data_IF_398033463153
#
_entry.id   IF_398033463153
#
_cell.length_a   1.000
_cell.length_b   1.000
_cell.length_c   1.000
_cell.angle_alpha   90.00
_cell.angle_beta   90.00
_cell.angle_gamma   90.00
#
_symmetry.space_group_name_H-M   'P 1'
#
loop_
_entity.id
_entity.type
_entity.pdbx_description
1 polymer ?
#
# COMPACT_ATOMS: atom_id res chain seq x y z
N UNK A 1 -0.64 -10.79 17.34
CA UNK A 1 0.12 -12.04 17.14
C UNK A 1 0.31 -12.26 18.67
N UNK A 2 0.72 -13.83 19.14
CA UNK A 2 0.56 -14.43 20.15
C UNK A 2 1.29 -13.66 21.21
N UNK A 3 0.89 -13.20 22.62
CA UNK A 3 1.62 -12.32 23.71
C UNK A 3 1.86 -11.15 23.01
N UNK A 4 1.69 -10.35 21.96
CA UNK A 4 1.84 -8.85 21.87
C UNK A 4 0.14 -7.95 21.90
N UNK A 5 0.31 -6.72 22.71
CA UNK A 5 -0.54 -5.92 22.75
C UNK A 5 -1.29 -6.13 21.04
N UNK A 6 -2.12 -5.36 21.20
CA UNK A 6 -2.85 -5.17 19.30
C UNK A 6 -2.95 -3.67 19.32
N UNK A 7 -2.32 -2.89 20.16
CA UNK A 7 -2.27 -1.34 20.08
C UNK A 7 -1.15 -1.30 19.80
N UNK A 8 -0.96 -0.42 18.62
CA UNK A 8 0.01 0.38 18.16
C UNK A 8 0.73 1.14 19.07
N UNK A 9 -0.70 2.44 19.76
CA UNK A 9 -0.16 3.71 20.64
C UNK A 9 0.40 3.51 21.60
N UNK A 10 1.75 4.44 21.56
CA UNK A 10 2.94 4.27 22.68
C UNK A 10 1.79 4.79 24.12
N UNK A 11 2.74 4.54 25.05
CA UNK A 11 2.11 4.34 26.75
C UNK A 11 1.74 6.09 26.68
N UNK A 12 1.00 6.53 27.37
CA UNK A 12 1.08 8.03 27.55
C UNK A 12 0.59 8.64 25.90
N UNK A 13 0.16 8.17 25.07
CA UNK A 13 -0.18 8.46 24.19
C UNK A 13 -1.89 8.76 24.13
N UNK A 14 -2.49 10.04 24.34
CA UNK A 14 -3.48 10.03 23.99
C UNK A 14 -4.29 10.26 22.39
N UNK A 15 -5.22 9.19 21.79
CA UNK A 15 -5.69 9.49 20.50
C UNK A 15 -6.87 10.21 20.40
N UNK A 16 -6.74 11.07 19.46
CA UNK A 16 -7.79 12.14 18.96
C UNK A 16 -8.26 11.47 17.83
N UNK A 17 -9.55 11.62 17.66
CA UNK A 17 -10.46 10.91 16.61
C UNK A 17 -11.13 11.71 16.16
N UNK A 18 -10.22 12.52 14.70
CA UNK A 18 -10.81 13.25 13.66
C UNK A 18 -11.51 13.01 12.93
N UNK A 19 -12.39 11.97 12.35
CA UNK A 19 -12.91 11.71 12.00
C UNK A 19 -13.68 10.03 11.75
N UNK A 20 -14.53 9.71 10.91
CA UNK A 20 -15.12 7.85 11.21
C UNK A 20 -15.93 8.03 9.54
N UNK A 21 -16.36 6.93 9.74
CA UNK A 21 -17.50 6.46 8.41
C UNK A 21 -18.37 7.73 7.77
N UNK A 22 -18.52 8.34 8.77
CA UNK A 22 -19.89 9.45 8.36
C UNK A 22 -19.06 10.61 7.67
N UNK A 23 -17.82 11.28 7.82
CA UNK A 23 -17.24 12.12 7.63
C UNK A 23 -16.42 12.29 6.66
N UNK A 24 -16.39 13.66 5.84
CA UNK A 24 -15.66 13.92 4.93
C UNK A 24 -13.95 13.98 5.00
N UNK A 25 -13.25 12.43 4.48
CA UNK A 25 -11.91 12.47 5.14
C UNK A 25 -11.18 12.86 4.51
N UNK A 26 -11.23 13.57 3.05
CA UNK A 26 -10.24 14.47 2.36
C UNK A 26 -10.78 15.77 3.32
N UNK A 27 -11.68 16.25 3.50
CA UNK A 27 -11.63 17.77 4.09
C UNK A 27 -11.54 17.73 5.53
N UNK A 28 -11.59 16.46 5.96
CA UNK A 28 -10.73 16.74 7.09
C UNK A 28 -9.21 16.57 7.38
N UNK A 29 -8.67 16.15 5.96
CA UNK A 29 -7.43 15.98 6.10
C UNK A 29 -6.26 16.82 5.75
N UNK A 30 -7.37 18.38 4.82
CA UNK A 30 -6.86 19.56 4.33
C UNK A 30 -7.24 20.36 5.61
N UNK A 31 -8.23 20.22 6.32
CA UNK A 31 -8.20 20.98 7.98
C UNK A 31 -7.29 20.88 8.36
N UNK A 32 -6.90 19.60 8.90
CA UNK A 32 -5.74 19.00 9.83
C UNK A 32 -4.16 19.81 9.49
N UNK A 33 -3.93 19.37 7.58
CA UNK A 33 -2.91 19.81 7.07
C UNK A 33 -3.15 21.22 7.78
N UNK A 34 -4.08 22.58 7.52
CA UNK A 34 -4.00 23.79 7.51
C UNK A 34 -3.69 23.96 9.11
N UNK A 35 -4.39 23.20 10.09
CA UNK A 35 -4.00 23.39 11.26
C UNK A 35 -2.59 23.13 11.99
N UNK A 36 -1.81 22.17 11.02
CA UNK A 36 -0.21 21.78 11.47
C UNK A 36 0.60 23.25 10.88
N UNK A 37 0.31 23.88 9.84
CA UNK A 37 0.59 24.33 8.73
C UNK A 37 1.98 24.08 7.81
N UNK A 38 1.20 22.29 7.49
CA UNK A 38 1.56 21.46 6.91
C UNK A 38 0.84 21.55 5.53
N UNK A 39 1.81 22.65 4.51
CA UNK A 39 1.64 23.40 3.13
C UNK A 39 2.49 22.84 2.26
N UNK A 40 3.61 22.25 2.55
CA UNK A 40 4.35 22.16 1.40
C UNK A 40 4.05 20.26 1.11
N UNK A 41 3.97 19.93 -0.30
CA UNK A 41 4.00 18.73 -0.51
C UNK A 41 5.46 17.79 -0.59
N UNK A 42 4.93 16.59 0.60
CA UNK A 42 5.95 15.89 0.63
C UNK A 42 6.93 15.57 -0.31
N UNK A 43 8.31 15.12 -0.47
CA UNK A 43 9.11 14.72 -1.70
C UNK A 43 8.32 13.54 -1.82
N UNK A 44 8.20 13.52 -3.27
CA UNK A 44 7.97 11.93 -3.99
C UNK A 44 9.43 11.29 -4.15
N UNK A 45 9.20 9.74 -3.73
CA UNK A 45 9.83 8.86 -4.09
C UNK A 45 10.81 8.77 -5.65
N UNK A 46 11.80 8.92 -5.63
CA UNK A 46 12.49 8.96 -6.58
C UNK A 46 12.49 7.74 -7.84
N UNK A 47 11.95 7.66 -8.79
CA UNK A 47 12.34 6.37 -9.52
C UNK A 47 13.36 5.39 -9.62
N UNK A 48 13.60 3.73 -8.87
CA UNK A 48 14.37 3.09 -8.96
C UNK A 48 14.20 1.91 -9.27
N UNK A 49 14.38 1.44 -10.50
CA UNK A 49 14.01 -0.11 -10.83
C UNK A 49 15.47 -0.99 -10.74
N UNK A 50 14.98 -2.39 -9.56
CA UNK A 50 15.80 -3.20 -9.81
C UNK A 50 16.03 -4.17 -11.40
N UNK A 51 17.41 -4.04 -11.04
CA UNK A 51 18.50 -5.08 -12.18
C UNK A 51 17.03 -6.32 -12.40
N UNK A 52 17.79 -6.90 -13.07
CA UNK A 52 17.30 -8.37 -13.52
C UNK A 52 17.52 -9.28 -12.07
N UNK A 53 16.57 -9.76 -11.39
CA UNK A 53 16.72 -11.00 -10.67
C UNK A 53 17.56 -12.00 -11.00
N UNK A 54 18.12 -12.66 -9.63
CA UNK A 54 18.64 -13.98 -10.37
C UNK A 54 18.79 -14.69 -8.94
N UNK A 55 18.86 -15.60 -9.01
CA UNK A 55 18.62 -17.20 -7.99
C UNK A 55 17.39 -17.54 -7.72
N UNK A 56 17.21 -17.94 -6.70
CA UNK A 56 15.69 -18.92 -6.25
C UNK A 56 14.44 -17.70 -6.42
N UNK A 57 13.53 -18.34 -7.13
CA UNK A 57 12.24 -17.87 -7.39
C UNK A 57 11.35 -17.98 -5.43
N UNK A 58 11.40 -16.59 -5.45
CA UNK A 58 10.81 -16.26 -4.31
C UNK A 58 10.23 -14.80 -4.33
N UNK A 59 8.76 -14.52 -3.65
CA UNK A 59 8.12 -13.05 -3.60
C UNK A 59 9.22 -11.85 -3.53
N UNK A 60 10.26 -11.95 -2.96
CA UNK A 60 11.07 -10.58 -3.31
C UNK A 60 11.70 -10.55 -4.63
N UNK A 61 12.14 -12.07 -5.24
CA UNK A 61 12.58 -12.00 -6.46
C UNK A 61 11.64 -11.91 -7.55
N UNK A 62 9.97 -12.18 -7.02
CA UNK A 62 8.64 -11.66 -7.78
C UNK A 62 8.57 -10.49 -8.02
N UNK A 63 8.67 -9.65 -6.80
CA UNK A 63 8.35 -8.46 -6.68
C UNK A 63 9.81 -7.24 -7.49
N UNK A 64 10.63 -8.13 -7.65
CA UNK A 64 11.67 -7.47 -8.29
C UNK A 64 11.41 -7.58 -9.45
N UNK A 65 10.95 -8.29 -10.36
CA UNK A 65 10.88 -8.63 -11.34
C UNK A 65 9.07 -7.61 -12.27
N UNK A 66 8.15 -7.75 -11.07
CA UNK A 66 6.79 -7.09 -11.14
C UNK A 66 7.90 -5.48 -11.54
N UNK A 67 8.45 -5.26 -10.23
CA UNK A 67 8.91 -3.65 -10.56
C UNK A 67 9.71 -3.31 -11.74
N UNK A 68 10.46 -4.05 -11.88
CA UNK A 68 10.89 -3.63 -13.43
C UNK A 68 9.72 -3.79 -14.65
N UNK A 69 9.08 -4.78 -14.85
CA UNK A 69 8.38 -4.78 -16.09
C UNK A 69 7.18 -4.51 -16.26
N UNK A 70 6.36 -3.81 -14.85
CA UNK A 70 4.96 -3.12 -14.83
C UNK A 70 5.17 -2.12 -15.44
N UNK A 71 3.96 -1.77 -16.29
CA UNK A 71 3.50 -0.10 -17.23
C UNK A 71 3.35 0.55 -15.88
N UNK A 72 3.85 2.29 -16.10
CA UNK A 72 3.02 3.03 -15.55
C UNK A 72 1.10 2.76 -15.63
N UNK A 73 0.68 3.28 -14.13
CA UNK A 73 -0.78 2.55 -14.16
C UNK A 73 -1.22 1.91 -13.90
N UNK A 74 -0.21 0.53 -13.69
CA UNK A 74 -0.69 -0.55 -13.38
C UNK A 74 -1.46 -0.83 -11.90
N UNK A 75 -2.39 -1.85 -11.71
CA UNK A 75 -3.34 -1.74 -11.22
C UNK A 75 -2.95 -3.62 -10.44
N UNK A 76 -2.76 -3.37 -9.29
CA UNK A 76 -1.70 -4.88 -8.66
C UNK A 76 -2.98 -5.18 -7.39
N UNK A 77 -4.08 -6.38 -7.60
CA UNK A 77 -5.13 -6.95 -6.97
C UNK A 77 -4.02 -8.04 -5.94
N UNK A 78 -3.65 -8.08 -4.71
CA UNK A 78 -2.84 -8.57 -3.82
C UNK A 78 -3.71 -9.64 -2.84
N UNK A 79 -3.27 -10.76 -3.26
CA UNK A 79 -4.06 -12.36 -2.19
C UNK A 79 -3.13 -12.54 -1.90
N UNK A 80 -1.95 -12.63 -2.09
CA UNK A 80 -0.39 -13.21 -1.62
C UNK A 80 -0.65 -13.51 0.05
N UNK A 81 -1.17 -13.20 0.72
CA UNK A 81 -1.08 -13.14 2.20
C UNK A 81 0.70 -12.98 2.63
N UNK A 82 1.16 -14.19 2.57
CA UNK A 82 2.34 -14.37 3.01
C UNK A 82 3.81 -13.75 2.31
N UNK A 83 3.12 -13.66 1.23
CA UNK A 83 4.17 -13.29 0.15
C UNK A 83 3.66 -11.99 -0.76
N UNK A 84 2.58 -11.17 -0.37
CA UNK A 84 2.40 -10.12 -0.70
C UNK A 84 2.80 -9.06 -0.01
N UNK A 85 3.41 -9.17 0.98
CA UNK A 85 4.52 -7.70 1.87
C UNK A 85 5.90 -7.77 1.44
N UNK A 86 7.00 -8.91 1.02
CA UNK A 86 8.30 -8.88 0.15
C UNK A 86 7.63 -8.76 -1.17
N UNK A 87 6.23 -8.63 -1.77
CA UNK A 87 6.52 -8.23 -3.54
C UNK A 87 6.17 -6.98 -3.36
N UNK A 88 5.24 -6.20 -2.24
CA UNK A 88 4.98 -4.66 -2.21
C UNK A 88 6.01 -4.07 -2.08
N UNK A 89 7.05 -4.29 -1.36
CA UNK A 89 8.12 -4.00 -0.64
C UNK A 89 9.33 -3.49 -2.19
N UNK A 90 9.12 -4.27 -2.87
CA UNK A 90 10.07 -3.93 -3.99
C UNK A 90 9.62 -3.41 -5.18
N UNK A 91 8.29 -3.00 -5.18
CA UNK A 91 7.20 -2.15 -6.02
C UNK A 91 7.44 -0.37 -5.65
N UNK A 92 8.07 -0.40 -3.82
CA UNK A 92 8.04 1.25 -3.33
C UNK A 92 8.57 1.99 -4.51
N UNK A 93 9.32 2.03 -5.27
CA UNK A 93 9.84 2.78 -5.82
C UNK A 93 9.92 2.52 -7.47
N UNK A 94 8.71 1.39 -7.90
CA UNK A 94 8.37 1.54 -9.38
C UNK A 94 7.95 2.50 -9.95
N UNK A 95 7.52 1.88 -11.31
CA UNK A 95 6.45 3.40 -11.60
C UNK A 95 5.42 3.44 -11.07
N UNK A 96 4.41 4.98 -11.16
CA UNK A 96 3.60 5.02 -10.49
C UNK A 96 2.00 3.81 -10.63
N UNK A 97 2.01 2.94 -10.00
CA UNK A 97 0.85 2.24 -10.17
C UNK A 97 -0.23 2.05 -8.50
N UNK A 98 -1.57 1.36 -8.71
CA UNK A 98 -2.17 1.20 -7.45
C UNK A 98 -1.68 -0.66 -6.94
N UNK A 99 -1.86 -0.30 -5.49
CA UNK A 99 -2.05 -1.87 -5.06
C UNK A 99 -3.42 -1.93 -4.29
N UNK A 100 -4.20 -3.02 -4.66
CA UNK A 100 -5.11 -3.32 -4.08
C UNK A 100 -4.80 -4.17 -2.68
N UNK A 101 -4.69 -3.65 -1.69
CA UNK A 101 -4.32 -5.28 -0.64
C UNK A 101 -5.52 -5.52 0.02
N UNK A 102 -5.76 -6.98 0.66
CA UNK A 102 -7.59 -7.10 1.57
C UNK A 102 -7.49 -6.43 2.11
N UNK A 103 -8.43 -5.77 2.16
CA UNK A 103 -8.95 -5.11 3.45
C UNK A 103 -9.46 -6.26 4.40
N UNK A 104 -9.42 -6.91 4.40
CA UNK A 104 -9.70 -8.10 5.77
C UNK A 104 -8.62 -9.18 5.50
N UNK A 105 -8.67 -10.43 6.43
CA UNK A 105 -8.14 -11.55 6.37
C UNK A 105 -8.90 -12.62 5.76
N UNK A 106 -9.64 -12.69 4.83
CA UNK A 106 -10.62 -13.37 4.17
C UNK A 106 -9.95 -13.71 2.85
N UNK A 107 -9.45 -15.08 2.29
CA UNK A 107 -8.97 -14.42 0.99
C UNK A 107 -9.90 -14.55 -0.20
N UNK A 108 -9.64 -14.79 -0.70
CA UNK A 108 -10.55 -14.81 -2.26
C UNK A 108 -10.89 -14.02 -3.08
N UNK A 109 -10.51 -12.31 -2.59
CA UNK A 109 -10.43 -11.40 -3.16
C UNK A 109 -9.88 -10.93 -4.62
N UNK A 110 -8.47 -11.49 -4.51
CA UNK A 110 -7.39 -11.14 -5.61
C UNK A 110 -8.23 -11.82 -7.07
N UNK A 111 -9.16 -12.69 -7.47
CA UNK A 111 -9.70 -12.76 -9.05
C UNK A 111 -10.80 -11.84 -8.84
N UNK A 112 -11.43 -11.39 -7.91
CA UNK A 112 -12.84 -10.74 -8.22
C UNK A 112 -12.38 -9.08 -8.48
N UNK A 113 -11.68 -9.08 -7.62
CA UNK A 113 -10.89 -7.72 -7.45
C UNK A 113 -9.85 -7.51 -9.10
N UNK A 114 -9.51 -7.91 -9.07
CA UNK A 114 -8.58 -7.74 -10.36
C UNK A 114 -9.76 -7.71 -11.71
N UNK A 115 -10.72 -8.49 -11.92
CA UNK A 115 -11.99 -8.40 -12.52
C UNK A 115 -12.20 -6.86 -12.69
N UNK A 116 -13.03 -6.53 -11.67
CA UNK A 116 -13.69 -5.20 -11.53
C UNK A 116 -13.09 -4.42 -11.85
N UNK A 117 -11.80 -4.20 -11.42
CA UNK A 117 -10.88 -3.04 -11.68
C UNK A 117 -10.39 -3.05 -13.08
N UNK A 118 -10.32 -4.27 -13.90
CA UNK A 118 -10.07 -3.64 -15.29
C UNK A 118 -10.99 -3.84 -15.69
N UNK A 119 -12.45 -3.40 -15.65
CA UNK A 119 -13.42 -2.95 -16.30
C UNK A 119 -14.05 -1.16 -15.70
N UNK A 120 -13.34 -1.16 -14.69
CA UNK A 120 -13.32 0.38 -14.42
C UNK A 120 -12.42 0.94 -14.63
N UNK A 121 -11.25 0.49 -15.44
CA UNK A 121 -9.73 1.75 -15.50
C UNK A 121 -10.06 2.12 -17.14
#
# INVERSE_FOLDING_TARGET
YPGKPSVLVPEGCTPMKIGGPETDSAAILEALADALGAKEAAPVAELDLPGAPTGALNAATIGASIARHMPEGSFVSDDGVSNGLPSFLMTQRARPHDWMMLTGGAIGQGMPLALGASLAA
#
